data_IF_563392386486
#
_entry.id   IF_563392386486
#
_cell.length_a   1.000
_cell.length_b   1.000
_cell.length_c   1.000
_cell.angle_alpha   90.00
_cell.angle_beta   90.00
_cell.angle_gamma   90.00
#
_symmetry.space_group_name_H-M   'P 1'
#
loop_
_entity.id
_entity.type
_entity.pdbx_description
1 polymer ?
#
# COMPACT_ATOMS: atom_id res chain seq x y z
N UNK A 1 0.15 -7.22 -24.91
CA UNK A 1 -0.13 -5.67 -24.15
C UNK A 1 -1.22 -6.05 -23.46
N UNK A 2 -1.73 -6.79 -23.29
CA UNK A 2 -2.90 -6.94 -22.11
C UNK A 2 -2.00 -7.86 -20.84
N UNK A 3 -1.40 -8.42 -21.42
CA UNK A 3 -0.30 -9.49 -20.66
C UNK A 3 0.71 -8.61 -19.73
N UNK A 4 1.00 -7.98 -20.21
CA UNK A 4 2.05 -6.64 -20.02
C UNK A 4 1.49 -6.31 -19.04
N UNK A 5 0.40 -5.14 -18.93
CA UNK A 5 -0.03 -4.60 -18.03
C UNK A 5 -0.79 -4.92 -16.72
N UNK A 6 -1.56 -5.87 -17.09
CA UNK A 6 -1.92 -7.17 -16.34
C UNK A 6 -0.79 -7.30 -15.19
N UNK A 7 0.24 -7.68 -15.91
CA UNK A 7 1.75 -8.31 -14.73
C UNK A 7 2.36 -6.80 -14.06
N UNK A 8 1.96 -5.68 -14.98
CA UNK A 8 2.41 -4.31 -14.22
C UNK A 8 1.63 -4.55 -12.85
N UNK A 9 0.17 -4.47 -13.01
CA UNK A 9 -0.63 -4.31 -11.77
C UNK A 9 -0.28 -5.47 -10.80
N UNK A 10 -0.05 -6.72 -11.25
CA UNK A 10 0.18 -7.53 -10.53
C UNK A 10 1.48 -7.16 -9.49
N UNK A 11 2.23 -6.85 -10.01
CA UNK A 11 3.62 -6.59 -9.55
C UNK A 11 3.51 -5.52 -8.58
N UNK A 12 2.60 -4.55 -8.95
CA UNK A 12 2.35 -3.34 -8.13
C UNK A 12 1.35 -4.02 -6.00
N UNK A 13 0.59 -4.90 -6.64
CA UNK A 13 -0.09 -5.26 -5.58
C UNK A 13 0.70 -6.78 -5.08
N UNK A 14 1.68 -6.81 -5.43
CA UNK A 14 2.83 -8.05 -4.65
C UNK A 14 3.59 -6.82 -3.75
N UNK A 15 4.02 -5.72 -4.25
CA UNK A 15 4.93 -4.97 -3.60
C UNK A 15 4.19 -4.51 -2.66
N UNK A 16 2.62 -4.46 -2.36
CA UNK A 16 1.84 -3.43 -1.39
C UNK A 16 1.67 -4.80 -0.80
N UNK A 17 1.69 -6.15 -0.69
CA UNK A 17 1.77 -7.02 0.02
C UNK A 17 3.00 -7.28 1.37
N UNK A 18 4.44 -7.29 -0.23
CA UNK A 18 5.44 -7.47 0.78
C UNK A 18 5.79 -5.84 1.86
N UNK A 19 4.95 -5.38 1.37
CA UNK A 19 5.53 -4.19 2.35
C UNK A 19 4.54 -4.48 3.74
N UNK A 20 3.52 -4.90 3.32
CA UNK A 20 2.33 -5.27 4.20
C UNK A 20 2.46 -5.99 5.06
N UNK A 21 3.42 -7.36 4.86
CA UNK A 21 3.68 -7.95 5.53
C UNK A 21 4.90 -7.95 6.55
N UNK A 22 5.79 -6.89 5.68
CA UNK A 22 6.92 -6.58 6.53
C UNK A 22 6.35 -5.57 7.62
N UNK A 23 5.66 -4.87 7.80
CA UNK A 23 5.14 -3.91 8.94
C UNK A 23 4.43 -5.04 9.85
N UNK A 24 3.39 -6.34 9.54
CA UNK A 24 3.30 -7.10 9.94
C UNK A 24 4.00 -7.71 11.08
N UNK A 25 5.33 -7.98 10.27
CA UNK A 25 6.52 -9.03 11.02
C UNK A 25 7.17 -8.36 12.06
N UNK A 26 7.47 -6.81 11.51
CA UNK A 26 8.16 -6.30 12.33
C UNK A 26 7.53 -5.35 13.61
N UNK A 27 6.33 -5.49 13.50
CA UNK A 27 5.40 -4.82 14.58
C UNK A 27 4.73 -5.82 15.12
N UNK A 28 4.93 -6.74 15.11
CA UNK A 28 4.06 -7.84 16.25
C UNK A 28 4.18 -7.63 17.56
N UNK A 29 5.46 -7.24 17.54
CA UNK A 29 5.50 -7.58 19.34
C UNK A 29 4.94 -6.16 20.30
N UNK A 30 4.83 -5.49 19.27
CA UNK A 30 4.26 -3.85 20.35
C UNK A 30 2.59 -4.03 20.39
N UNK A 31 2.39 -3.59 21.65
CA UNK A 31 1.12 -3.75 22.62
C UNK A 31 1.05 -2.21 22.59
N UNK A 32 1.59 -1.36 22.24
CA UNK A 32 0.58 0.14 22.47
C UNK A 32 1.69 1.17 21.47
N UNK A 33 1.21 2.16 21.21
CA UNK A 33 2.19 3.15 20.56
C UNK A 33 3.33 4.03 21.47
N UNK A 34 3.35 3.52 22.71
CA UNK A 34 4.31 4.07 23.50
C UNK A 34 5.58 2.99 22.89
N UNK A 35 5.69 1.82 22.75
CA UNK A 35 6.39 1.34 22.38
C UNK A 35 7.20 1.45 21.14
N UNK A 36 7.12 2.42 20.36
CA UNK A 36 7.35 3.45 19.51
C UNK A 36 9.08 4.08 20.36
N UNK A 37 8.29 4.88 21.14
CA UNK A 37 9.03 6.08 21.75
C UNK A 37 9.98 5.46 22.80
N UNK A 38 9.94 4.15 22.93
CA UNK A 38 11.14 3.53 24.14
C UNK A 38 12.43 3.39 24.39
N UNK A 39 13.16 3.95 22.94
CA UNK A 39 14.38 3.33 22.46
C UNK A 39 14.52 3.94 21.08
N UNK A 40 16.00 4.31 20.51
CA UNK A 40 16.28 4.43 19.52
C UNK A 40 15.39 3.21 18.68
N UNK A 41 16.41 2.30 19.02
CA UNK A 41 16.30 0.86 17.73
C UNK A 41 13.91 1.04 17.57
N UNK A 42 13.69 1.44 18.49
CA UNK A 42 12.48 1.76 18.46
C UNK A 42 11.63 2.37 17.52
N UNK A 43 12.45 4.02 17.66
CA UNK A 43 12.18 5.34 16.69
C UNK A 43 12.14 4.27 15.63
N UNK A 44 13.73 3.55 15.43
CA UNK A 44 14.20 3.50 13.89
C UNK A 44 13.33 2.24 13.56
N UNK A 45 12.57 1.83 14.10
CA UNK A 45 11.52 0.94 13.17
C UNK A 45 9.91 1.65 13.21
N UNK A 46 9.80 2.62 13.91
CA UNK A 46 8.63 4.07 13.90
C UNK A 46 8.87 4.27 12.23
N UNK A 47 10.32 4.83 12.33
CA UNK A 47 10.45 5.45 10.89
C UNK A 47 10.73 4.47 9.68
N UNK A 48 11.34 3.69 9.80
CA UNK A 48 10.22 2.51 8.89
C UNK A 48 9.32 1.94 8.75
N UNK A 49 8.64 1.75 9.89
CA UNK A 49 6.85 1.77 9.96
C UNK A 49 6.63 2.88 8.35
N UNK A 50 6.85 4.13 9.23
CA UNK A 50 6.18 5.02 8.23
C UNK A 50 6.77 5.44 6.87
N UNK A 51 7.61 4.66 6.42
CA UNK A 51 8.01 4.61 5.14
C UNK A 51 7.39 3.45 4.69
N UNK A 52 7.28 2.56 4.97
CA UNK A 52 6.43 1.23 4.21
C UNK A 52 5.47 1.85 3.94
N UNK A 53 4.51 2.71 4.96
CA UNK A 53 3.29 3.22 4.66
C UNK A 53 3.36 4.32 3.57
N UNK A 54 4.15 5.25 3.37
CA UNK A 54 4.16 5.93 2.48
C UNK A 54 4.16 5.27 1.40
N UNK A 55 5.02 4.31 1.60
CA UNK A 55 4.99 3.97 -0.44
C UNK A 55 3.76 2.20 -0.46
N UNK A 56 3.25 2.04 0.55
CA UNK A 56 2.20 1.45 0.07
C UNK A 56 1.29 2.57 -0.70
N UNK A 57 0.91 3.70 0.12
CA UNK A 57 0.12 4.97 -0.45
C UNK A 57 0.21 5.22 -1.66
N UNK A 58 1.77 5.83 -2.35
CA UNK A 58 1.70 5.90 -3.38
C UNK A 58 1.57 4.91 -4.63
N UNK A 59 1.79 3.06 -4.06
CA UNK A 59 1.50 2.58 -4.94
C UNK A 59 0.09 2.14 -5.20
N UNK A 60 -0.80 2.07 -3.88
CA UNK A 60 -2.21 2.21 -4.05
C UNK A 60 -2.82 3.31 -4.96
N UNK A 61 -2.06 4.38 -4.85
CA UNK A 61 -2.68 5.70 -5.68
C UNK A 61 -2.33 5.40 -7.29
N UNK A 62 -1.03 5.06 -7.55
CA UNK A 62 -0.52 4.51 -8.86
C UNK A 62 -1.60 3.42 -9.81
N UNK A 63 -2.00 1.81 -8.74
CA UNK A 63 -2.76 1.60 -9.19
C UNK A 63 -4.33 2.02 -9.47
N UNK A 64 -4.67 2.61 -8.72
CA UNK A 64 -6.11 3.75 -8.61
C UNK A 64 -5.76 4.28 -9.79
N UNK A 65 -4.96 5.44 -10.25
CA UNK A 65 -4.67 5.86 -11.35
C UNK A 65 -4.42 5.02 -12.43
N UNK A 66 -3.82 4.31 -12.47
CA UNK A 66 -3.84 3.24 -13.61
C UNK A 66 -4.77 2.20 -13.66
N UNK A 67 -6.22 2.35 -13.31
CA UNK A 67 -7.13 1.64 -13.45
C UNK A 67 -8.16 2.38 -13.56
N UNK A 68 -8.01 3.57 -13.96
CA UNK A 68 -9.35 4.86 -13.50
C UNK A 68 -10.33 4.60 -12.61
N UNK A 69 -9.51 4.38 -11.28
CA UNK A 69 -10.70 4.00 -10.42
C UNK A 69 -11.72 3.23 -10.11
N UNK A 70 -11.09 2.38 -11.22
CA UNK A 70 -12.08 0.96 -11.90
C UNK A 70 -11.76 0.04 -10.56
N UNK A 71 -10.39 -0.49 -10.66
CA UNK A 71 -10.14 -1.74 -9.73
C UNK A 71 -11.01 -1.60 -8.32
N UNK A 72 -9.84 -0.48 -7.84
CA UNK A 72 -10.00 -0.67 -6.09
C UNK A 72 -11.22 -0.42 -5.57
N UNK A 73 -11.51 0.42 -5.50
CA UNK A 73 -13.32 1.51 -5.31
C UNK A 73 -13.75 0.90 -5.64
N UNK A 74 -14.31 0.27 -6.84
CA UNK A 74 -15.52 -0.16 -7.43
C UNK A 74 -15.74 -2.00 -6.78
N UNK A 75 -14.58 -2.33 -6.94
CA UNK A 75 -14.82 -3.39 -6.48
C UNK A 75 -14.48 -4.06 -5.00
N UNK A 76 -13.62 -3.46 -4.38
CA UNK A 76 -13.41 -3.82 -3.03
C UNK A 76 -13.40 -3.03 -2.19
N UNK A 77 -15.08 -2.37 -1.94
CA UNK A 77 -15.04 -1.57 -1.35
C UNK A 77 -14.94 -1.13 0.52
N UNK A 78 -14.34 -2.53 0.78
CA UNK A 78 -14.52 -2.48 2.37
C UNK A 78 -13.41 -1.74 2.89
N UNK A 79 -12.10 -1.96 1.67
CA UNK A 79 -10.77 -0.61 2.12
C UNK A 79 -10.97 0.42 1.73
N UNK A 80 -10.81 1.11 2.92
CA UNK A 80 -10.84 3.00 3.00
C UNK A 80 -9.89 3.39 1.71
N UNK A 81 -9.36 3.25 0.92
CA UNK A 81 -8.73 3.43 -0.67
C UNK A 81 -8.20 4.60 -0.48
N UNK A 82 -9.05 5.56 -0.51
CA UNK A 82 -9.06 6.95 -0.26
C UNK A 82 -8.09 7.62 0.92
N UNK A 83 -8.42 6.80 1.92
CA UNK A 83 -7.05 7.38 3.30
C UNK A 83 -5.93 6.58 3.07
N UNK A 84 -6.23 5.66 2.40
CA UNK A 84 -4.39 5.04 1.94
C UNK A 84 -3.62 5.55 0.60
N UNK A 85 -4.31 6.04 0.24
CA UNK A 85 -3.87 7.42 -0.93
C UNK A 85 -3.34 8.52 -0.05
N UNK A 86 -4.40 9.03 1.31
CA UNK A 86 -4.01 9.81 1.44
C UNK A 86 -2.71 10.13 2.79
N UNK A 87 -2.34 8.82 3.35
CA UNK A 87 -1.14 8.82 4.21
C UNK A 87 0.13 9.47 3.42
N UNK A 88 0.46 8.75 2.16
CA UNK A 88 1.61 9.65 1.36
C UNK A 88 1.51 10.96 1.68
N UNK A 89 0.59 11.74 1.38
CA UNK A 89 0.72 13.01 1.37
C UNK A 89 1.23 13.84 2.77
N UNK A 90 0.17 12.88 3.99
CA UNK A 90 0.57 13.19 5.46
C UNK A 90 2.14 12.86 5.94
N UNK A 91 2.52 11.81 5.15
CA UNK A 91 3.61 11.43 5.72
C UNK A 91 5.28 11.82 4.86
N UNK A 92 5.18 12.21 3.78
CA UNK A 92 5.68 13.20 2.82
C UNK A 92 5.88 14.96 3.09
N UNK A 93 5.02 15.29 3.66
CA UNK A 93 5.11 16.59 3.58
C UNK A 93 4.65 16.70 5.69
N UNK A 94 4.02 16.17 6.51
CA UNK A 94 3.74 16.77 8.02
C UNK A 94 4.70 15.65 8.61
N UNK A 95 5.46 15.16 8.04
CA UNK A 95 6.53 13.91 9.14
C UNK A 95 6.35 14.71 10.62
N UNK A 96 7.10 15.45 11.05
CA UNK A 96 7.34 16.21 11.92
C UNK A 96 5.93 16.19 13.08
N UNK A 97 4.76 16.30 11.87
CA UNK A 97 3.42 16.18 12.96
C UNK A 97 2.72 14.53 13.56
N UNK A 98 3.28 13.82 12.47
CA UNK A 98 2.95 12.72 12.77
C UNK A 98 2.66 12.01 14.28
N UNK A 99 1.54 11.91 14.63
CA UNK A 99 1.12 11.11 15.66
C UNK A 99 1.11 9.66 15.54
N UNK A 100 2.09 9.13 16.47
CA UNK A 100 2.27 7.40 16.73
C UNK A 100 1.29 6.89 17.14
N UNK A 101 0.31 7.64 17.67
CA UNK A 101 -1.12 6.83 18.05
C UNK A 101 -1.61 6.01 16.73
N UNK A 102 -2.17 7.48 15.84
CA UNK A 102 -2.23 6.95 14.49
C UNK A 102 -1.53 6.19 13.93
N UNK A 103 -0.48 6.02 13.54
CA UNK A 103 0.10 4.87 13.03
C UNK A 103 0.68 3.83 13.79
N UNK A 104 0.03 3.43 15.10
CA UNK A 104 -0.05 2.48 15.71
C UNK A 104 -1.68 1.46 15.51
N UNK A 105 -2.42 2.52 15.23
CA UNK A 105 -3.68 2.10 14.75
C UNK A 105 -3.71 1.50 13.26
N UNK A 106 -3.03 2.15 12.62
CA UNK A 106 -3.11 2.01 11.29
C UNK A 106 -2.24 0.72 11.04
N UNK A 107 -1.41 0.39 11.73
CA UNK A 107 -0.70 -0.81 11.66
C UNK A 107 -1.26 -2.08 11.93
N UNK A 108 -2.33 -2.11 12.82
CA UNK A 108 -2.80 -3.06 13.94
C UNK A 108 -4.46 -3.35 13.24
N UNK A 109 -4.96 -2.16 13.35
CA UNK A 109 -6.62 -2.07 12.44
C UNK A 109 -6.40 -2.33 11.02
N UNK A 110 -5.72 -1.23 10.16
CA UNK A 110 -5.89 -1.12 8.81
C UNK A 110 -5.37 -2.49 8.32
N UNK A 111 -3.87 -2.70 8.36
CA UNK A 111 -2.97 -3.57 7.96
C UNK A 111 -3.54 -4.71 7.72
N UNK A 112 -4.31 -5.94 8.83
CA UNK A 112 -4.43 -6.80 8.28
C UNK A 112 -5.75 -6.83 7.28
N UNK A 113 -6.41 -6.50 7.29
CA UNK A 113 -7.54 -5.82 6.09
C UNK A 113 -6.78 -5.87 4.84
N UNK A 114 -6.42 -5.06 4.75
CA UNK A 114 -5.58 -4.63 3.31
C UNK A 114 -4.75 -5.69 2.97
N UNK A 115 -3.69 -6.75 3.64
CA UNK A 115 -2.83 -7.20 3.32
C UNK A 115 -3.82 -8.83 2.71
N UNK A 116 -5.24 -8.85 3.45
CA UNK A 116 -6.24 -9.71 3.38
C UNK A 116 -6.80 -9.63 1.68
N UNK A 117 -6.84 -8.36 1.84
CA UNK A 117 -8.04 -7.72 0.33
C UNK A 117 -6.70 -7.66 -0.99
N UNK A 118 -5.25 -7.38 -0.52
CA UNK A 118 -5.03 -7.48 -1.66
C UNK A 118 -4.45 -9.00 -2.13
N UNK A 119 -4.34 -9.66 -1.62
CA UNK A 119 -4.37 -11.64 -1.89
C UNK A 119 -5.13 -11.89 -2.78
N UNK A 120 -6.62 -11.38 -1.85
CA UNK A 120 -7.74 -11.38 -2.74
C UNK A 120 -7.81 -11.13 -4.32
N UNK A 121 -7.19 -9.81 -4.22
CA UNK A 121 -6.89 -9.17 -5.59
C UNK A 121 -6.45 -9.92 -6.81
N UNK A 122 -5.25 -9.89 -5.57
CA UNK A 122 -4.32 -10.83 -6.97
C UNK A 122 -4.75 -12.12 -7.24
N UNK A 123 -5.00 -13.31 -6.28
CA UNK A 123 -5.75 -14.33 -7.20
C UNK A 123 -7.19 -14.27 -8.03
N UNK A 124 -7.89 -13.21 -7.91
CA UNK A 124 -9.09 -12.19 -8.54
C UNK A 124 -8.31 -12.13 -10.19
N UNK A 125 -7.31 -11.01 -10.18
CA UNK A 125 -7.38 -11.04 -11.34
C UNK A 125 -6.08 -12.28 -12.23
N UNK A 126 -5.40 -12.93 -11.57
CA UNK A 126 -4.63 -14.14 -12.33
C UNK A 126 -5.48 -15.54 -12.07
N UNK A 127 -7.32 -14.96 -12.18
CA UNK A 127 -8.03 -16.24 -12.12
C UNK A 127 -9.09 -15.57 -13.50
N UNK A 128 -8.29 -14.57 -14.14
CA UNK A 128 -8.97 -13.65 -15.08
C UNK A 128 -10.05 -12.61 -14.86
N UNK A 129 -10.63 -12.01 -14.14
CA UNK A 129 -11.28 -11.04 -13.67
C UNK A 129 -10.70 -9.61 -13.81
N UNK A 130 -10.95 -9.13 -13.74
CA UNK A 130 -10.47 -7.52 -14.14
C UNK A 130 -9.62 -7.33 -15.36
N UNK A 131 -10.10 -7.83 -16.08
CA UNK A 131 -9.64 -7.87 -17.53
C UNK A 131 -9.34 -6.51 -18.08
N UNK A 132 -9.99 -5.75 -18.34
CA UNK A 132 -10.95 -4.05 -18.78
C UNK A 132 -10.48 -3.21 -17.85
N UNK A 133 -9.73 -3.79 -16.51
CA UNK A 133 -9.60 -2.44 -15.51
C UNK A 133 -8.05 -2.99 -15.88
N UNK A 134 -7.54 -3.53 -15.93
CA UNK A 134 -6.07 -3.98 -15.94
C UNK A 134 -5.56 -3.68 -17.79
N UNK A 135 -6.29 -3.01 -18.17
CA UNK A 135 -5.72 -3.17 -19.54
C UNK A 135 -5.06 -1.22 -19.62
N UNK A 136 -4.11 -1.21 -19.67
CA UNK A 136 -3.89 0.29 -19.66
C UNK A 136 -2.93 0.26 -20.98
N UNK A 137 -3.19 -0.24 -21.91
CA UNK A 137 -2.57 -0.04 -23.55
C UNK A 137 -1.82 1.18 -23.73
N UNK A 138 -3.02 2.24 -23.03
CA UNK A 138 -3.02 3.62 -23.89
C UNK A 138 -2.13 4.52 -22.78
N UNK A 139 -1.40 4.15 -21.57
CA UNK A 139 -0.89 5.05 -20.83
C UNK A 139 0.32 5.00 -21.39
N UNK A 140 1.13 6.69 -21.14
CA UNK A 140 2.62 6.78 -21.89
C UNK A 140 3.73 6.45 -21.03
N UNK A 141 4.71 6.53 -20.93
CA UNK A 141 5.65 5.70 -20.25
C UNK A 141 6.23 6.39 -19.17
N UNK A 142 5.43 7.28 -18.59
CA UNK A 142 5.18 8.18 -17.46
C UNK A 142 5.63 7.56 -16.22
N UNK A 143 4.62 6.08 -16.36
CA UNK A 143 4.60 5.31 -15.17
C UNK A 143 5.91 4.12 -14.50
N UNK A 144 7.01 4.86 -14.69
CA UNK A 144 8.19 4.35 -13.99
C UNK A 144 8.44 4.51 -12.99
N UNK A 145 7.95 5.23 -12.26
CA UNK A 145 8.27 5.18 -10.50
C UNK A 145 8.32 4.39 -9.72
N UNK A 146 8.62 2.93 -10.57
CA UNK A 146 8.53 1.61 -9.80
C UNK A 146 10.14 1.72 -10.07
N UNK A 147 10.80 2.05 -10.61
CA UNK A 147 11.76 1.65 -10.65
C UNK A 147 12.69 1.79 -9.31
N UNK A 148 12.39 3.35 -7.92
CA UNK A 148 12.56 3.91 -7.32
C UNK A 148 12.52 2.39 -5.82
N UNK A 149 11.65 1.91 -6.04
CA UNK A 149 11.18 0.69 -4.96
C UNK A 149 12.20 -0.53 -4.78
N UNK A 150 12.63 -0.81 -6.23
CA UNK A 150 12.99 -1.81 -6.03
C UNK A 150 14.62 -1.95 -5.48
#
# INVERSE_FOLDING_TARGET
MRSISKEKIVGMLHFVEEQSSFIERTTKHLNSYHDFLISDSAMVLFNSTCMCLQTIGETVRQIDNLTEEALLVENYKEIPWKRIIGLRNILSHEYAAIDPEAIFNTIKIGIPPLLATINSIIADIENGKHNAQCDVSNLSSNSVLFVYVS
#
